data_IF_934555256794
#
_entry.id   IF_934555256794
#
_cell.length_a   1.000
_cell.length_b   1.000
_cell.length_c   1.000
_cell.angle_alpha   90.00
_cell.angle_beta   90.00
_cell.angle_gamma   90.00
#
_symmetry.space_group_name_H-M   'P 1'
#
loop_
_entity.id
_entity.type
_entity.pdbx_description
1 polymer ?
#
# COMPACT_ATOMS: atom_id res chain seq x y z
N UNK A 1 -4.38 3.91 -7.98
CA UNK A 1 -3.52 4.38 -7.14
C UNK A 1 -2.46 5.57 -7.56
N UNK A 2 -1.89 5.49 -8.76
CA UNK A 2 -1.05 6.92 -8.93
C UNK A 2 -1.37 8.17 -8.74
N UNK A 3 -3.15 8.51 -9.31
CA UNK A 3 -3.88 9.69 -9.07
C UNK A 3 -4.47 10.04 -7.64
N UNK A 4 -4.34 8.79 -6.82
CA UNK A 4 -4.79 9.10 -5.21
C UNK A 4 -3.38 10.16 -4.17
N UNK A 5 -2.23 9.60 -5.01
CA UNK A 5 -1.53 9.76 -3.74
C UNK A 5 -0.83 10.61 -3.77
N UNK A 6 -1.48 12.15 -4.44
CA UNK A 6 -1.15 13.66 -4.19
C UNK A 6 0.35 14.01 -4.58
N UNK A 7 1.44 12.92 -4.95
CA UNK A 7 2.65 13.13 -5.16
C UNK A 7 3.43 12.83 -6.76
N UNK A 8 3.90 12.94 -7.25
CA UNK A 8 5.05 12.56 -8.10
C UNK A 8 5.76 11.58 -7.59
N UNK A 9 4.99 10.30 -7.59
CA UNK A 9 5.96 8.95 -7.37
C UNK A 9 7.20 8.67 -8.31
N UNK A 10 8.32 8.81 -7.69
CA UNK A 10 9.80 8.54 -8.48
C UNK A 10 9.90 7.09 -7.27
N UNK A 11 9.51 6.11 -8.53
CA UNK A 11 9.51 4.73 -8.27
C UNK A 11 11.11 4.58 -8.58
N UNK A 12 12.07 4.10 -8.02
CA UNK A 12 13.64 3.60 -7.96
C UNK A 12 13.67 2.09 -8.48
N UNK A 13 13.32 1.45 -9.11
CA UNK A 13 13.40 -0.34 -9.47
C UNK A 13 14.75 -0.43 -9.43
N UNK A 14 14.47 -1.44 -8.06
CA UNK A 14 15.97 -1.77 -7.99
C UNK A 14 15.71 -3.59 -8.14
N UNK A 15 17.12 -3.64 -9.16
CA UNK A 15 17.14 -5.50 -9.31
C UNK A 15 16.72 -6.39 -8.36
N UNK A 16 16.16 -7.24 -8.35
CA UNK A 16 15.92 -8.26 -7.35
C UNK A 16 17.21 -9.23 -6.59
N UNK A 17 17.85 -9.85 -7.46
CA UNK A 17 19.38 -10.06 -7.31
C UNK A 17 19.71 -9.10 -5.79
N UNK A 18 19.89 -7.39 -6.10
CA UNK A 18 20.49 -6.83 -5.28
C UNK A 18 19.45 -7.22 -3.88
N UNK A 19 18.20 -6.74 -4.47
CA UNK A 19 17.18 -6.76 -3.03
C UNK A 19 17.31 -7.79 -2.22
N UNK A 20 17.90 -9.43 -2.67
CA UNK A 20 18.05 -10.34 -2.31
C UNK A 20 19.22 -10.34 -1.16
N UNK A 21 20.15 -10.00 -1.42
CA UNK A 21 21.50 -10.03 -0.72
C UNK A 21 21.13 -8.68 -0.02
N UNK A 22 21.16 -7.20 -0.28
CA UNK A 22 20.91 -6.85 1.23
C UNK A 22 19.50 -7.06 1.74
N UNK A 23 19.18 -7.88 1.61
CA UNK A 23 17.83 -8.36 2.98
C UNK A 23 18.74 -9.28 4.30
N UNK A 24 19.36 -10.59 4.38
CA UNK A 24 19.50 -10.81 5.26
C UNK A 24 20.83 -9.45 5.99
N UNK A 25 21.22 -8.48 5.58
CA UNK A 25 21.74 -7.50 6.24
C UNK A 25 21.32 -6.38 6.83
N UNK A 26 20.42 -5.89 6.18
CA UNK A 26 18.82 -5.10 6.97
C UNK A 26 18.13 -5.87 8.01
N UNK A 27 18.13 -7.06 7.66
CA UNK A 27 17.30 -7.96 9.26
C UNK A 27 18.44 -7.74 10.44
N UNK A 28 19.77 -8.12 10.07
CA UNK A 28 20.35 -8.11 11.06
C UNK A 28 20.53 -6.99 11.73
N UNK A 29 20.93 -6.11 10.57
CA UNK A 29 21.29 -4.13 11.53
C UNK A 29 19.58 -3.65 11.68
N UNK A 30 18.47 -4.09 11.47
CA UNK A 30 17.07 -4.01 12.07
C UNK A 30 16.90 -4.07 13.35
N UNK A 31 17.67 -5.74 13.67
CA UNK A 31 17.47 -6.03 15.03
C UNK A 31 18.65 -5.66 15.96
N UNK A 32 20.09 -5.07 15.40
CA UNK A 32 20.39 -4.30 16.39
C UNK A 32 19.56 -3.09 16.81
N UNK A 33 19.00 -2.76 15.81
CA UNK A 33 18.74 -0.90 15.92
C UNK A 33 16.59 -1.20 16.44
N UNK A 34 16.43 -2.20 16.91
CA UNK A 34 14.99 -2.98 17.62
C UNK A 34 14.13 -1.88 16.29
N UNK A 35 13.84 -1.98 15.17
CA UNK A 35 13.58 -0.83 14.10
C UNK A 35 12.56 -2.40 13.04
N UNK A 36 11.88 -2.19 12.58
CA UNK A 36 10.65 -2.86 11.87
C UNK A 36 11.65 -2.25 10.61
N UNK A 37 12.09 -3.93 10.00
CA UNK A 37 12.92 -3.64 8.57
C UNK A 37 11.79 -2.81 7.34
N UNK A 38 12.48 -1.96 6.49
CA UNK A 38 11.87 -1.95 4.87
C UNK A 38 11.28 -2.78 4.71
N UNK A 39 11.81 -4.22 4.36
CA UNK A 39 11.66 -5.40 3.94
C UNK A 39 12.51 -6.32 4.12
N UNK A 40 12.05 -7.88 3.95
CA UNK A 40 12.55 -8.60 4.61
C UNK A 40 12.41 -9.57 3.30
N UNK A 41 13.42 -11.15 3.57
CA UNK A 41 13.55 -12.08 2.64
C UNK A 41 11.89 -12.84 2.26
N UNK A 42 11.42 -12.66 3.51
CA UNK A 42 9.86 -13.20 3.32
C UNK A 42 9.47 -12.40 2.03
N UNK A 43 9.05 -10.99 2.46
CA UNK A 43 8.25 -9.79 1.54
C UNK A 43 8.26 -10.54 0.29
N UNK A 44 9.76 -10.35 0.11
CA UNK A 44 10.67 -10.56 -1.41
C UNK A 44 10.35 -11.91 -2.05
N UNK A 45 9.99 -12.69 -1.11
CA UNK A 45 9.55 -14.34 -1.55
C UNK A 45 8.13 -13.88 -2.29
N UNK A 46 7.23 -13.33 -1.46
CA UNK A 46 5.65 -13.12 -1.73
C UNK A 46 5.71 -12.13 -2.56
N UNK A 47 6.27 -11.65 -2.91
CA UNK A 47 6.29 -10.34 -4.11
C UNK A 47 6.38 -11.05 -5.36
N UNK A 48 7.34 -12.39 -5.44
CA UNK A 48 7.70 -13.13 -6.44
C UNK A 48 6.46 -14.28 -7.04
N UNK A 49 6.18 -15.30 -6.00
CA UNK A 49 5.04 -16.01 -5.90
C UNK A 49 3.60 -15.35 -6.95
N UNK A 50 3.35 -15.32 -7.37
CA UNK A 50 2.31 -15.38 -8.90
C UNK A 50 0.98 -15.14 -8.03
N UNK A 51 0.50 -14.19 -7.62
CA UNK A 51 -0.62 -13.72 -6.58
C UNK A 51 -1.97 -13.72 -7.97
N UNK A 52 -2.10 -14.10 -8.93
CA UNK A 52 -2.70 -13.48 -10.14
C UNK A 52 -4.13 -14.34 -9.80
N UNK A 53 -4.69 -14.00 -8.96
CA UNK A 53 -5.98 -15.14 -8.40
C UNK A 53 -7.21 -14.09 -8.65
N UNK A 54 -7.51 -15.20 -9.77
CA UNK A 54 -9.80 -14.51 -10.68
C UNK A 54 -10.53 -14.61 -9.30
N UNK A 55 -11.25 -13.45 -9.05
CA UNK A 55 -12.56 -13.91 -8.59
C UNK A 55 -13.84 -14.21 -9.32
N UNK A 56 -13.87 -15.03 -10.39
CA UNK A 56 -14.84 -15.20 -11.56
C UNK A 56 -15.68 -16.30 -10.90
N UNK A 57 -15.27 -17.28 -10.03
CA UNK A 57 -15.93 -18.26 -9.06
C UNK A 57 -17.15 -17.29 -8.37
N UNK A 58 -16.35 -16.65 -7.77
CA UNK A 58 -17.37 -16.05 -6.98
C UNK A 58 -18.17 -15.04 -6.70
N UNK A 59 -18.28 -14.77 -8.35
CA UNK A 59 -18.87 -14.09 -8.42
C UNK A 59 -20.05 -14.32 -9.17
N UNK A 60 -19.99 -15.88 -9.93
CA UNK A 60 -21.16 -16.75 -10.61
C UNK A 60 -21.83 -16.92 -9.42
N UNK A 61 -21.49 -17.32 -8.14
CA UNK A 61 -21.72 -18.82 -7.12
C UNK A 61 -22.51 -17.78 -5.95
N UNK A 62 -22.38 -16.48 -5.67
CA UNK A 62 -22.21 -15.81 -4.29
C UNK A 62 -22.53 -14.12 -4.74
N UNK A 63 -22.62 -14.65 -6.06
CA UNK A 63 -23.42 -13.09 -6.86
C UNK A 63 -22.62 -11.99 -5.89
N UNK A 64 -21.03 -11.98 -6.10
CA UNK A 64 -19.87 -11.39 -5.17
C UNK A 64 -19.10 -9.81 -6.01
N UNK A 65 -20.75 -9.02 -5.92
CA UNK A 65 -20.22 -7.75 -6.63
C UNK A 65 -19.07 -6.80 -6.02
N UNK A 66 -18.00 -6.54 -5.91
CA UNK A 66 -16.84 -5.57 -5.01
C UNK A 66 -17.26 -4.67 -6.14
N UNK A 67 -16.83 -3.64 -5.01
CA UNK A 67 -16.98 -1.98 -5.06
C UNK A 67 -15.40 -2.03 -5.70
N UNK A 68 -15.22 -0.93 -6.31
CA UNK A 68 -14.12 -0.12 -6.83
C UNK A 68 -13.12 -0.04 -5.66
N UNK A 69 -11.96 -0.25 -6.05
CA UNK A 69 -10.49 -0.21 -4.99
C UNK A 69 -10.51 1.47 -4.58
N UNK A 70 -10.57 2.24 -5.79
CA UNK A 70 -9.92 3.56 -5.42
C UNK A 70 -11.07 4.44 -4.32
N UNK A 71 -12.12 3.63 -4.26
CA UNK A 71 -13.43 4.38 -3.27
C UNK A 71 -13.17 3.83 -2.03
N UNK A 72 -12.17 2.64 -1.61
CA UNK A 72 -12.46 1.81 -0.86
C UNK A 72 -10.82 2.66 0.34
N UNK A 73 -9.67 3.06 -1.26
CA UNK A 73 -9.08 3.75 -0.36
C UNK A 73 -9.10 5.46 -0.18
N UNK A 74 -10.03 5.71 -1.18
CA UNK A 74 -10.37 7.63 -0.07
C UNK A 74 -11.17 7.24 0.99
N UNK A 75 -11.85 6.03 1.48
CA UNK A 75 -12.62 5.89 2.80
C UNK A 75 -11.82 5.50 3.74
N UNK A 76 -10.90 5.24 3.51
CA UNK A 76 -9.15 4.40 4.42
C UNK A 76 -8.71 5.58 4.46
N UNK A 77 -8.47 6.71 3.61
CA UNK A 77 -7.43 7.60 3.87
C UNK A 77 -8.74 8.82 4.62
N UNK A 78 -9.90 8.83 4.35
CA UNK A 78 -10.56 10.03 4.96
C UNK A 78 -10.65 9.82 6.74
N UNK A 79 -10.95 8.38 6.96
CA UNK A 79 -10.96 8.05 8.53
C UNK A 79 -9.61 8.30 8.92
N UNK A 80 -8.55 7.92 8.39
CA UNK A 80 -6.78 8.37 8.51
C UNK A 80 -6.93 9.75 9.18
N UNK A 81 -7.94 10.83 8.65
CA UNK A 81 -7.92 12.16 8.85
C UNK A 81 -8.62 12.34 10.07
N UNK A 82 -9.65 11.62 10.08
CA UNK A 82 -10.68 11.75 11.43
C UNK A 82 -9.69 11.20 12.44
N UNK A 83 -9.60 9.97 12.26
CA UNK A 83 -8.69 9.30 13.36
C UNK A 83 -7.34 9.85 13.73
N UNK A 84 -7.25 11.31 13.14
CA UNK A 84 -5.93 12.44 13.44
C UNK A 84 -4.82 11.67 13.85
N UNK A 85 -4.54 10.52 12.76
CA UNK A 85 -3.63 9.84 13.02
C UNK A 85 -1.70 10.45 12.04
N UNK A 86 -3.08 11.41 11.18
CA UNK A 86 -2.36 12.19 10.21
C UNK A 86 -1.60 13.82 10.69
N UNK A 87 -0.40 14.22 10.43
CA UNK A 87 -0.04 15.10 11.38
C UNK A 87 -0.08 16.20 10.14
N UNK A 88 0.66 15.65 8.84
CA UNK A 88 0.74 16.82 7.57
C UNK A 88 -0.53 17.67 7.22
N UNK A 89 -0.67 18.72 7.70
CA UNK A 89 -1.71 19.70 7.28
C UNK A 89 -2.15 20.12 5.57
N UNK A 90 -0.94 19.71 4.85
CA UNK A 90 -0.81 19.76 3.32
C UNK A 90 -1.61 18.57 2.89
N UNK A 91 -1.55 17.62 3.49
CA UNK A 91 -1.82 15.97 2.99
C UNK A 91 -3.51 16.07 3.37
N UNK A 92 -3.61 16.42 4.47
CA UNK A 92 -5.21 16.61 5.13
C UNK A 92 -5.98 17.54 4.36
N UNK A 93 -5.81 18.66 4.11
CA UNK A 93 -6.37 19.35 2.69
C UNK A 93 -6.58 18.80 1.34
N UNK A 94 -5.81 18.10 0.85
CA UNK A 94 -5.74 16.64 -0.29
C UNK A 94 -6.84 16.24 -0.11
N UNK A 95 -6.71 15.42 0.91
CA UNK A 95 -7.82 14.13 1.34
C UNK A 95 -9.01 14.87 1.91
N UNK A 96 -9.04 15.98 2.32
CA UNK A 96 -10.91 16.58 1.91
C UNK A 96 -11.17 17.21 1.30
N UNK A 97 -10.46 17.42 0.51
CA UNK A 97 -11.04 17.64 -1.42
C UNK A 97 -11.84 16.38 -2.08
N UNK A 98 -11.34 15.27 -1.80
CA UNK A 98 -11.92 14.16 -2.28
C UNK A 98 -13.41 13.56 -1.17
N UNK A 99 -13.60 14.22 -0.18
CA UNK A 99 -14.89 14.14 0.86
C UNK A 99 -16.00 14.97 0.11
N UNK A 100 -15.29 16.19 -0.69
CA UNK A 100 -16.52 17.25 -1.11
C UNK A 100 -16.62 16.68 -2.98
N UNK A 101 -15.97 15.98 -3.34
CA UNK A 101 -16.77 15.17 -4.37
C UNK A 101 -17.89 14.12 -3.83
N UNK A 102 -17.95 13.49 -3.00
CA UNK A 102 -18.79 12.68 -2.64
C UNK A 102 -20.02 13.21 -2.18
N UNK A 103 -20.57 14.39 -1.73
CA UNK A 103 -21.53 15.02 -1.84
C UNK A 103 -22.35 15.29 -3.29
#
# INVERSE_FOLDING_TARGET
>A
MKKLSGKKLRINVLPMWFAKITAPLAELYYRMRKLPPIYTSYSLYTLISNSNFSREKARLELNYLPRPIDETIIDTMIWLVDAKRIKRTTVINFIKSFSQLKQ
#
